data_IF_439300573853
#
_entry.id   IF_439300573853
#
_cell.length_a   1.000
_cell.length_b   1.000
_cell.length_c   1.000
_cell.angle_alpha   90.00
_cell.angle_beta   90.00
_cell.angle_gamma   90.00
#
_symmetry.space_group_name_H-M   'P 1'
#
loop_
_entity.id
_entity.type
_entity.pdbx_description
1 polymer ?
#
# COMPACT_ATOMS: atom_id res chain seq x y z
N UNK A 1 -0.47 -1.05 -6.84
CA UNK A 1 -0.28 -0.65 -5.41
C UNK A 1 -1.65 -0.54 -5.61
N UNK A 2 -2.22 -0.85 -3.80
CA UNK A 2 -3.41 -0.22 -3.71
C UNK A 2 -3.73 0.64 -2.56
N UNK A 3 -4.12 1.97 -3.22
CA UNK A 3 -4.66 3.08 -2.10
C UNK A 3 -5.78 2.65 -2.02
N UNK A 4 -5.46 2.77 -0.21
CA UNK A 4 -6.25 2.70 0.44
C UNK A 4 -6.34 3.99 1.34
N UNK A 5 -7.86 4.45 1.30
CA UNK A 5 -8.39 6.00 1.21
C UNK A 5 -8.86 5.74 2.60
N UNK A 6 -9.40 4.64 3.16
CA UNK A 6 -10.09 4.35 4.59
C UNK A 6 -10.49 2.85 4.68
N UNK A 7 -9.58 2.42 6.00
CA UNK A 7 -9.81 1.35 6.48
C UNK A 7 -11.08 0.51 7.12
N UNK A 8 -11.66 2.03 7.88
CA UNK A 8 -13.25 1.78 8.02
C UNK A 8 -14.10 1.67 7.17
N UNK A 9 -14.34 2.00 6.22
CA UNK A 9 -15.24 2.37 4.78
C UNK A 9 -14.91 1.26 3.61
N UNK A 10 -13.59 0.30 4.18
CA UNK A 10 -12.86 -0.01 3.38
C UNK A 10 -12.91 0.56 1.74
N UNK A 11 -12.85 1.91 1.63
CA UNK A 11 -12.14 2.69 0.49
C UNK A 11 -10.87 2.22 -0.06
N UNK A 12 -10.70 1.62 -1.34
CA UNK A 12 -9.76 1.19 -1.95
C UNK A 12 -9.55 1.09 -3.49
N UNK A 13 -8.74 1.82 -3.67
CA UNK A 13 -8.59 1.80 -5.02
C UNK A 13 -7.04 1.12 -5.82
N UNK A 14 -6.73 0.23 -7.06
CA UNK A 14 -5.18 0.16 -7.23
C UNK A 14 -5.35 0.76 -8.36
N UNK A 15 -4.29 1.21 -8.32
CA UNK A 15 -3.12 1.89 -9.24
C UNK A 15 -2.09 1.08 -9.49
N UNK A 16 -2.14 0.91 -10.99
CA UNK A 16 -1.17 -0.06 -11.73
C UNK A 16 0.17 0.75 -12.31
N UNK A 17 1.11 0.32 -11.77
CA UNK A 17 2.68 1.17 -12.40
C UNK A 17 3.20 0.23 -13.06
N UNK A 18 3.56 1.01 -14.23
CA UNK A 18 4.61 -0.05 -14.96
C UNK A 18 5.70 0.43 -15.35
N UNK A 19 6.26 -0.54 -15.70
CA UNK A 19 7.99 -0.19 -15.71
C UNK A 19 8.88 0.50 -14.64
N UNK A 20 8.34 0.03 -13.57
CA UNK A 20 9.47 0.62 -12.38
C UNK A 20 10.55 -0.64 -12.20
N UNK A 21 11.82 -0.36 -12.39
CA UNK A 21 12.87 -0.83 -12.15
C UNK A 21 13.29 -0.87 -10.69
N UNK A 22 12.92 -2.30 -10.39
CA UNK A 22 12.81 -2.94 -8.86
C UNK A 22 14.58 -2.77 -8.04
N UNK A 23 14.94 -2.90 -8.87
CA UNK A 23 16.81 -2.54 -8.70
C UNK A 23 17.15 -1.57 -8.52
N UNK A 24 16.86 -0.41 -8.65
CA UNK A 24 16.84 0.62 -8.71
C UNK A 24 16.11 1.88 -7.64
N UNK A 25 14.71 1.65 -8.28
CA UNK A 25 13.89 1.99 -7.26
C UNK A 25 13.60 2.36 -5.68
N UNK A 26 13.56 3.20 -5.19
CA UNK A 26 13.60 2.92 -3.35
C UNK A 26 11.96 3.07 -2.98
N UNK A 27 12.16 2.54 -1.52
CA UNK A 27 10.74 2.39 -0.97
C UNK A 27 10.27 3.96 -0.68
N UNK A 28 11.08 5.00 -0.60
CA UNK A 28 10.76 6.22 -0.77
C UNK A 28 10.31 7.00 -2.37
N UNK A 29 11.35 6.57 -2.92
CA UNK A 29 10.93 6.78 -4.65
C UNK A 29 9.90 6.04 -5.20
N UNK A 30 9.50 5.03 -4.59
CA UNK A 30 8.11 4.66 -4.75
C UNK A 30 6.97 4.88 -4.29
N UNK A 31 7.03 5.95 -2.67
CA UNK A 31 5.99 6.55 -2.18
C UNK A 31 5.83 7.76 -3.22
N UNK A 32 6.50 7.95 -3.59
CA UNK A 32 6.73 9.98 -4.45
C UNK A 32 5.65 9.58 -5.57
N UNK A 33 5.68 8.53 -6.13
CA UNK A 33 5.66 7.95 -7.68
C UNK A 33 4.03 7.92 -7.49
N UNK A 34 3.70 6.89 -6.10
CA UNK A 34 2.28 6.52 -5.98
C UNK A 34 1.52 8.37 -6.00
N UNK A 35 2.06 8.92 -4.84
CA UNK A 35 1.49 10.20 -4.50
C UNK A 35 1.04 11.42 -5.26
N UNK A 36 2.38 10.76 -6.78
CA UNK A 36 2.13 12.02 -8.18
C UNK A 36 1.04 11.37 -8.63
N UNK A 37 1.50 10.17 -8.89
CA UNK A 37 -0.33 9.41 -9.77
C UNK A 37 -1.58 9.73 -9.14
N UNK A 38 -1.62 9.86 -8.23
CA UNK A 38 -3.02 10.12 -7.42
C UNK A 38 -3.73 11.48 -7.50
N UNK A 39 -2.41 12.30 -7.72
CA UNK A 39 -2.64 13.67 -8.02
C UNK A 39 -2.82 13.81 -9.54
N UNK A 40 -2.52 13.11 -10.24
CA UNK A 40 -2.19 13.02 -12.19
C UNK A 40 -3.85 12.10 -12.91
N UNK A 41 -3.66 10.91 -11.87
CA UNK A 41 -4.51 9.95 -12.51
C UNK A 41 -6.75 10.71 -12.62
N UNK A 42 -6.77 10.91 -13.24
CA UNK A 42 -8.49 11.75 -13.07
C UNK A 42 -9.14 10.83 -12.54
N UNK A 43 -9.10 9.03 -12.35
CA UNK A 43 -9.77 8.21 -11.18
C UNK A 43 -9.27 8.35 -9.72
N UNK A 44 -8.29 9.22 -9.25
CA UNK A 44 -7.97 9.21 -8.24
C UNK A 44 -8.41 10.71 -8.00
N UNK A 45 -9.32 11.48 -8.09
CA UNK A 45 -10.12 12.20 -7.51
C UNK A 45 -10.22 12.47 -5.78
N UNK A 46 -11.17 11.07 -5.75
CA UNK A 46 -11.49 11.13 -3.94
C UNK A 46 -10.40 11.00 -3.27
N UNK A 47 -9.40 10.40 -3.70
CA UNK A 47 -7.93 10.29 -2.74
C UNK A 47 -6.99 11.37 -2.92
N UNK A 48 -6.93 12.44 -3.55
CA UNK A 48 -6.06 13.57 -3.31
C UNK A 48 -5.94 14.30 -2.40
N UNK A 49 -7.09 14.43 -1.00
CA UNK A 49 -6.58 14.87 -0.06
C UNK A 49 -6.53 13.60 1.06
N UNK A 50 -5.90 12.18 0.96
CA UNK A 50 -5.73 11.53 1.66
C UNK A 50 -4.46 11.47 2.24
N UNK A 51 -4.37 10.62 3.48
CA UNK A 51 -3.34 10.98 4.55
C UNK A 51 -2.48 9.71 4.84
N UNK A 52 -2.34 9.12 3.61
CA UNK A 52 -1.54 7.75 3.28
C UNK A 52 -0.27 8.02 3.33
N UNK A 53 0.58 7.41 4.37
CA UNK A 53 2.24 7.54 4.43
C UNK A 53 2.95 6.26 4.51
N UNK A 54 2.20 5.05 4.39
CA UNK A 54 2.78 3.76 4.67
C UNK A 54 2.59 2.78 3.76
N UNK A 55 3.56 2.48 3.37
CA UNK A 55 3.35 1.01 2.29
C UNK A 55 3.83 -0.14 2.88
N UNK A 56 2.89 -1.03 2.72
CA UNK A 56 2.99 -2.68 3.11
C UNK A 56 2.83 -3.44 2.23
N UNK A 57 3.69 -4.76 1.94
CA UNK A 57 2.97 -5.66 1.07
C UNK A 57 1.89 -6.57 1.62
N UNK A 58 1.17 -6.54 0.22
CA UNK A 58 -0.62 -7.41 0.36
C UNK A 58 -0.49 -8.62 -0.04
N UNK A 59 0.30 -8.26 -1.58
CA UNK A 59 0.40 -10.28 -1.75
C UNK A 59 1.99 -10.12 -2.43
N UNK A 60 2.45 -10.96 -2.10
CA UNK A 60 3.84 -11.41 -2.69
C UNK A 60 3.64 -11.69 -4.23
N UNK A 61 4.80 -11.72 -5.06
CA UNK A 61 4.50 -12.27 -6.11
C UNK A 61 4.24 -13.62 -6.43
N UNK A 62 4.50 -14.69 -5.36
CA UNK A 62 4.19 -15.91 -5.68
C UNK A 62 3.27 -15.94 -3.90
N UNK A 63 2.54 -15.57 -3.36
CA UNK A 63 2.06 -15.72 -2.11
C UNK A 63 0.54 -15.87 -2.26
N UNK A 64 0.02 -16.89 -1.57
CA UNK A 64 -1.73 -17.12 -1.12
C UNK A 64 -2.10 -15.36 -0.90
N UNK A 65 -3.53 -15.44 -1.53
CA UNK A 65 -3.75 -14.61 -1.73
C UNK A 65 -5.22 -14.16 0.11
N UNK A 66 -4.45 -13.26 0.52
CA UNK A 66 -4.98 -13.32 2.17
C UNK A 66 -6.78 -13.21 1.84
N UNK A 67 -6.94 -13.90 3.27
CA UNK A 67 -8.46 -13.65 3.33
C UNK A 67 -9.08 -12.50 3.71
N UNK A 68 -8.14 -11.35 4.34
CA UNK A 68 -8.27 -9.81 4.91
C UNK A 68 -8.12 -9.60 3.29
N UNK A 69 -9.85 -8.37 2.63
CA UNK A 69 -9.43 -7.93 1.39
C UNK A 69 -9.92 -6.32 1.17
N UNK A 70 -9.07 -5.68 2.64
CA UNK A 70 -8.61 -4.69 3.06
C UNK A 70 -7.29 -4.83 3.18
N UNK A 71 -6.41 -5.22 4.26
CA UNK A 71 -5.22 -4.86 4.44
C UNK A 71 -5.00 -6.01 5.38
N UNK A 72 -3.49 -6.78 5.09
CA UNK A 72 -3.16 -7.88 6.30
C UNK A 72 -2.89 -7.05 7.69
N UNK A 73 -3.86 -7.64 8.44
CA UNK A 73 -3.45 -7.34 9.76
C UNK A 73 -2.01 -8.20 10.63
N UNK A 74 -0.71 -7.72 11.25
CA UNK A 74 0.08 -8.53 11.33
C UNK A 74 1.43 -8.43 10.66
N UNK A 75 2.55 -9.77 11.11
CA UNK A 75 3.86 -9.45 9.88
C UNK A 75 4.25 -8.13 9.50
N UNK A 76 4.02 -7.10 10.89
CA UNK A 76 4.17 -5.61 10.23
C UNK A 76 5.80 -5.20 9.95
N UNK A 77 6.41 -5.92 10.97
CA UNK A 77 8.06 -6.05 11.05
C UNK A 77 8.79 -6.48 9.37
N UNK A 78 7.97 -7.79 8.93
CA UNK A 78 8.42 -8.21 7.96
C UNK A 78 8.28 -7.57 6.57
N UNK A 79 6.75 -6.79 6.29
CA UNK A 79 6.00 -6.19 5.35
C UNK A 79 5.72 -4.97 4.88
N UNK A 80 5.91 -4.40 6.19
CA UNK A 80 6.05 -3.14 6.63
C UNK A 80 7.03 -1.96 5.61
N UNK A 81 6.99 -1.88 4.82
CA UNK A 81 8.47 -0.82 3.33
C UNK A 81 8.84 0.39 4.87
N UNK A 82 9.45 0.24 5.53
CA UNK A 82 10.40 1.74 6.50
C UNK A 82 11.10 2.30 5.99
N UNK A 83 12.18 1.53 5.53
CA UNK A 83 13.38 1.77 5.29
C UNK A 83 13.04 2.74 3.50
N UNK A 84 12.82 3.61 3.72
CA UNK A 84 12.67 4.89 2.34
C UNK A 84 14.01 4.77 1.67
N UNK A 85 14.93 4.59 2.26
CA UNK A 85 16.18 4.20 0.94
C UNK A 85 16.74 3.14 0.54
N UNK A 86 15.89 2.03 1.16
CA UNK A 86 15.93 0.48 0.70
C UNK A 86 15.59 0.35 -0.85
N UNK A 87 16.41 -0.20 -1.60
CA UNK A 87 15.44 -0.80 -2.83
C UNK A 87 14.55 -1.86 -2.79
N UNK A 88 13.74 -1.48 -3.97
CA UNK A 88 12.14 -2.72 -3.85
C UNK A 88 12.59 -3.81 -3.98
N UNK A 89 13.37 -4.50 -4.67
CA UNK A 89 14.04 -5.75 -4.76
C UNK A 89 14.66 -6.65 -3.37
N UNK A 90 15.39 -5.45 -2.75
CA UNK A 90 15.70 -5.88 -1.31
C UNK A 90 14.40 -6.37 -0.60
N UNK A 91 13.31 -5.62 -0.54
CA UNK A 91 12.06 -5.34 0.38
C UNK A 91 11.67 -7.21 -0.52
N UNK A 92 12.02 -7.59 -0.74
CA UNK A 92 11.40 -8.88 -1.20
C UNK A 92 9.75 -8.46 -2.65
N UNK A 93 9.49 -7.23 -3.04
CA UNK A 93 9.13 -6.71 -4.37
C UNK A 93 9.65 -7.41 -5.18
N UNK A 94 8.14 -7.64 -5.90
CA UNK A 94 8.94 -8.32 -7.55
C UNK A 94 7.31 -8.32 -8.49
N UNK A 95 7.80 -9.05 -9.41
CA UNK A 95 6.30 -8.75 -10.73
C UNK A 95 5.42 -9.16 -9.89
N UNK A 96 4.04 -8.47 -10.25
CA UNK A 96 2.76 -8.23 -9.70
C UNK A 96 2.75 -8.47 -8.22
N UNK A 97 3.67 -8.12 -7.29
CA UNK A 97 3.99 -7.71 -6.31
C UNK A 97 2.53 -6.94 -5.80
N UNK A 98 1.38 -6.69 -4.82
CA UNK A 98 0.82 -6.06 -4.66
C UNK A 98 0.96 -5.26 -3.21
N UNK A 99 1.30 -4.15 -3.25
CA UNK A 99 1.39 -3.25 -2.49
C UNK A 99 0.45 -2.02 -1.68
N UNK A 100 -0.20 -2.50 -0.22
CA UNK A 100 -1.18 -1.13 0.30
C UNK A 100 -0.73 -0.56 0.47
N UNK A 101 -1.01 1.13 0.20
CA UNK A 101 -0.74 2.42 0.44
C UNK A 101 -1.71 3.27 1.59
N UNK A 102 -1.40 2.83 2.82
CA UNK A 102 -2.33 3.36 3.72
C UNK A 102 -1.58 4.56 5.17
N UNK A 103 -2.61 4.88 5.84
CA UNK A 103 -2.31 5.56 6.28
C UNK A 103 -2.11 4.66 7.70
N UNK A 104 -0.46 4.85 8.60
CA UNK A 104 -0.61 4.22 9.28
C UNK A 104 -1.01 3.77 10.96
N UNK A 105 -1.82 5.29 11.57
CA UNK A 105 -1.95 5.59 12.63
C UNK A 105 -4.04 5.38 12.57
N UNK A 106 -4.26 5.33 11.47
CA UNK A 106 -5.52 4.30 10.70
C UNK A 106 -5.64 3.21 10.89
N UNK A 107 -4.29 2.42 10.65
CA UNK A 107 -3.96 0.89 11.11
C UNK A 107 -4.14 0.39 12.05
N UNK A 108 -3.29 1.26 12.78
CA UNK A 108 -2.85 1.18 14.26
C UNK A 108 -4.35 0.78 14.79
N UNK A 109 -5.36 1.78 14.88
CA UNK A 109 -6.85 1.59 15.60
C UNK A 109 -7.43 0.67 14.48
N UNK A 110 -7.50 -0.02 13.55
CA UNK A 110 -8.07 -1.13 12.64
C UNK A 110 -7.30 -2.27 13.05
N UNK A 111 -5.98 -2.22 13.88
CA UNK A 111 -5.93 -3.72 14.24
C UNK A 111 -6.26 -4.20 15.60
N UNK A 112 -7.18 -3.09 16.14
CA UNK A 112 -7.88 -3.62 17.55
C UNK A 112 -9.11 -4.06 16.99
N UNK A 113 -9.72 -3.12 16.11
CA UNK A 113 -11.07 -4.13 15.57
C UNK A 113 -11.17 -4.32 14.21
N UNK A 114 -10.60 -5.37 13.29
CA UNK A 114 -10.34 -5.39 12.06
C UNK A 114 -11.70 -5.95 11.28
N UNK A 115 -13.02 -6.61 12.35
CA UNK A 115 -14.16 -6.36 12.04
C UNK A 115 -14.79 -5.51 11.55
N UNK A 116 -14.80 -4.17 12.72
CA UNK A 116 -15.53 -3.13 12.57
C UNK A 116 -15.44 -2.23 11.42
N UNK A 117 -16.37 -2.73 10.23
CA UNK A 117 -17.13 -2.02 8.88
C UNK A 117 -17.98 -0.85 8.94
N UNK A 118 -17.83 0.53 9.01
CA UNK A 118 -18.64 1.45 9.12
C UNK A 118 -19.23 1.58 7.90
N UNK A 119 -21.04 1.43 7.85
CA UNK A 119 -21.68 1.80 6.84
C UNK A 119 -22.49 3.31 6.71
#
# INVERSE_FOLDING_TARGET
VRVIKSLEFRTVKSLVLRDVDLTDTTVGKLKEIVKERIQTVPGFKPYLNGNQDTLKIYVSAQGTKSSNLVLNVGQDDEFTLSDEGRKLVECGVGHETEISFFNWEAYQAYKTHPDVVKW
#
